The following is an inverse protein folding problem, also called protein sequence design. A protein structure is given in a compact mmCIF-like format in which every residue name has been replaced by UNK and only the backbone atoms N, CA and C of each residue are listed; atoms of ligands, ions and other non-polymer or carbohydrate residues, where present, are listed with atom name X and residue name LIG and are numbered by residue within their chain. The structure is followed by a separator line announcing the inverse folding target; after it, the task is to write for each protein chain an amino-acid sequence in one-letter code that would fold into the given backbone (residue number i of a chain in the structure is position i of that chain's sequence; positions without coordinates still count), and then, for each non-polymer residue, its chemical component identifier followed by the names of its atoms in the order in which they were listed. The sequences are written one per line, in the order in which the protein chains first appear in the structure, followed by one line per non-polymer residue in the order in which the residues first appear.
data_IF_876104546001
#
_entry.id   IF_876104546001
#
_cell.length_a   1.000
_cell.length_b   1.000
_cell.length_c   1.000
_cell.angle_alpha   90.00
_cell.angle_beta   90.00
_cell.angle_gamma   90.00
#
_symmetry.space_group_name_H-M   'P 1'
#
loop_
_entity.id
_entity.type
_entity.pdbx_description
1 polymer ?
#
# COMPACT_ATOMS: atom_id res chain seq x y z
N UNK A 1 16.42 5.39 -4.93
CA UNK A 1 16.18 5.24 -3.58
C UNK A 1 15.77 6.58 -2.45
N UNK A 2 14.87 6.81 -2.02
CA UNK A 2 15.07 7.73 -1.19
C UNK A 2 15.65 7.35 0.12
N UNK A 3 16.92 7.42 0.39
CA UNK A 3 17.22 7.62 1.94
C UNK A 3 16.76 7.50 2.56
N UNK A 4 16.00 7.23 3.99
CA UNK A 4 15.08 7.75 5.15
C UNK A 4 16.65 8.25 5.43
N UNK A 5 16.43 9.47 5.79
CA UNK A 5 16.91 10.47 6.95
C UNK A 5 17.27 9.74 8.10
N UNK A 6 17.65 9.78 8.96
CA UNK A 6 18.15 8.94 10.50
C UNK A 6 17.15 9.95 11.23
N UNK A 7 16.45 9.45 11.91
CA UNK A 7 15.24 9.99 12.72
C UNK A 7 16.15 10.33 14.22
N UNK A 8 16.65 10.90 14.36
CA UNK A 8 16.64 11.73 15.88
C UNK A 8 15.90 11.84 16.70
N UNK A 9 14.76 12.44 16.69
CA UNK A 9 13.20 12.24 17.49
C UNK A 9 12.08 12.66 16.95
N UNK A 10 10.95 11.49 17.02
CA UNK A 10 9.75 11.88 16.96
C UNK A 10 8.95 12.19 17.47
N UNK A 11 7.60 13.16 17.78
CA UNK A 11 7.09 13.59 18.46
C UNK A 11 5.47 14.25 18.38
N UNK A 12 4.98 14.72 18.97
CA UNK A 12 3.95 15.59 19.01
C UNK A 12 4.65 16.62 19.98
N UNK A 13 4.35 17.98 19.44
CA UNK A 13 4.85 19.03 19.58
C UNK A 13 3.87 20.46 19.14
N UNK A 14 3.30 21.43 20.09
CA UNK A 14 2.50 22.67 19.21
C UNK A 14 3.25 23.76 19.00
N UNK A 15 2.43 23.69 17.66
CA UNK A 15 3.45 25.28 16.73
C UNK A 15 2.07 26.18 16.92
N UNK A 16 3.03 27.30 17.15
CA UNK A 16 2.10 28.98 16.72
C UNK A 16 1.30 29.42 15.63
N UNK A 17 0.46 28.88 15.13
CA UNK A 17 0.07 29.29 14.05
C UNK A 17 0.36 31.21 13.26
N UNK A 18 0.75 31.18 12.41
CA UNK A 18 0.72 32.47 11.74
C UNK A 18 -0.21 33.66 11.67
N UNK A 19 -2.08 33.18 11.83
CA UNK A 19 -3.09 33.37 11.43
C UNK A 19 -3.40 34.75 12.66
N UNK A 20 -4.49 35.73 12.47
CA UNK A 20 -4.58 36.74 13.54
C UNK A 20 -4.58 36.23 14.79
N UNK A 21 -5.71 35.28 15.09
CA UNK A 21 -5.19 34.88 16.42
C UNK A 21 -4.32 33.89 17.03
N UNK A 22 -3.50 33.72 16.51
CA UNK A 22 -1.80 33.28 16.81
C UNK A 22 -2.14 31.83 17.99
N UNK A 23 -2.96 30.80 17.50
CA UNK A 23 -3.39 29.55 17.86
C UNK A 23 -2.04 28.84 18.09
N UNK A 24 -1.90 28.20 19.29
CA UNK A 24 -1.30 26.70 19.47
C UNK A 24 -1.99 25.57 18.43
N UNK A 25 -1.32 24.84 17.94
CA UNK A 25 -1.86 23.25 17.12
C UNK A 25 -1.06 22.63 17.48
N UNK A 26 -1.35 21.66 18.21
CA UNK A 26 -1.00 20.36 17.99
C UNK A 26 0.01 19.70 16.70
N UNK A 27 0.76 19.00 16.72
CA UNK A 27 1.55 18.85 15.22
C UNK A 27 2.55 17.42 15.41
N UNK A 28 2.27 16.62 14.65
CA UNK A 28 3.21 15.66 14.51
C UNK A 28 4.39 15.76 14.18
N UNK A 29 5.53 15.95 14.49
CA UNK A 29 6.97 16.29 13.90
C UNK A 29 8.06 15.15 14.39
N UNK A 30 8.86 15.40 13.25
CA UNK A 30 9.90 14.14 13.15
C UNK A 30 11.01 15.48 12.43
N UNK A 31 12.02 15.04 13.68
CA UNK A 31 13.58 15.78 13.43
C UNK A 31 14.72 15.05 13.20
N UNK A 32 15.57 15.05 11.71
CA UNK A 32 16.49 14.34 11.14
C UNK A 32 17.29 15.26 11.44
N UNK A 33 18.54 14.93 11.02
CA UNK A 33 19.66 15.48 11.27
C UNK A 33 19.94 17.17 10.06
N UNK A 34 19.31 16.68 9.07
CA UNK A 34 19.27 17.67 8.27
C UNK A 34 18.11 18.15 8.63
N UNK A 35 16.49 17.93 8.88
CA UNK A 35 15.55 18.81 8.83
C UNK A 35 14.57 18.61 10.30
N UNK A 36 13.71 19.77 9.92
CA UNK A 36 12.84 19.55 11.28
C UNK A 36 11.23 19.41 9.91
N UNK A 37 10.54 18.62 9.90
CA UNK A 37 9.16 18.08 9.32
C UNK A 37 8.10 17.94 10.42
N UNK A 38 6.86 19.12 10.00
CA UNK A 38 5.58 18.95 10.60
C UNK A 38 5.25 18.66 9.48
N UNK A 39 4.15 17.60 10.11
CA UNK A 39 3.11 16.98 9.51
C UNK A 39 2.16 17.07 10.21
N UNK A 40 0.90 17.80 8.73
CA UNK A 40 -0.69 18.81 9.13
C UNK A 40 -1.50 17.84 9.78
N UNK A 41 -2.40 18.21 10.79
CA UNK A 41 -3.43 17.76 11.37
C UNK A 41 -4.54 17.42 10.01
N UNK A 42 -4.12 16.58 9.46
CA UNK A 42 -5.01 16.11 8.48
C UNK A 42 -5.52 14.26 8.73
N UNK A 43 -6.40 13.52 8.60
CA UNK A 43 -6.70 12.25 8.06
C UNK A 43 -7.43 12.36 6.43
N UNK A 44 -7.00 11.49 5.87
CA UNK A 44 -7.03 10.79 4.87
C UNK A 44 -8.16 9.31 5.40
N UNK A 45 -9.61 9.60 4.74
CA UNK A 45 -10.17 8.40 4.81
C UNK A 45 -10.69 7.79 3.76
N UNK A 46 -10.45 6.18 4.17
CA UNK A 46 -10.32 5.16 2.48
C UNK A 46 -11.26 4.01 3.34
N UNK A 47 -11.58 3.74 2.23
CA UNK A 47 -12.33 2.28 2.47
C UNK A 47 -12.05 0.86 1.51
N UNK A 48 -11.61 0.09 2.13
CA UNK A 48 -11.27 -1.39 1.25
C UNK A 48 -12.76 -2.03 1.17
N UNK A 49 -12.55 -2.41 -0.17
CA UNK A 49 -13.74 -3.42 -0.34
C UNK A 49 -13.15 -4.56 -0.83
N UNK A 50 -13.74 -5.80 0.08
CA UNK A 50 -13.09 -6.86 -0.38
C UNK A 50 -13.89 -8.08 -1.07
N UNK A 51 -13.69 -8.79 -1.73
CA UNK A 51 -14.40 -10.38 -2.98
C UNK A 51 -15.32 -10.17 -2.21
N UNK A 52 -15.57 -10.64 -0.89
CA UNK A 52 -17.03 -11.26 -0.45
C UNK A 52 -17.95 -9.70 0.07
N UNK A 53 -17.43 -8.85 -0.34
CA UNK A 53 -18.16 -7.29 -0.75
C UNK A 53 -18.19 -6.70 1.04
N UNK A 54 -17.15 -6.83 1.69
CA UNK A 54 -17.02 -6.71 2.97
C UNK A 54 -16.85 -5.38 2.92
N UNK A 55 -17.38 -4.09 3.51
CA UNK A 55 -16.86 -2.55 3.89
C UNK A 55 -15.24 -2.34 4.39
N UNK A 56 -14.06 -2.16 5.02
CA UNK A 56 -13.60 -1.97 5.91
C UNK A 56 -12.87 -0.44 5.77
N UNK A 57 -13.33 0.70 6.84
CA UNK A 57 -12.81 1.50 6.52
C UNK A 57 -11.63 2.27 7.36
N UNK A 58 -11.11 3.21 6.94
CA UNK A 58 -9.68 3.39 7.59
C UNK A 58 -9.33 4.65 7.73
N UNK A 59 -8.57 5.49 8.56
CA UNK A 59 -8.48 6.43 8.64
C UNK A 59 -6.86 6.49 8.41
N UNK A 60 -6.09 7.56 8.40
CA UNK A 60 -4.77 7.74 8.55
C UNK A 60 -4.20 9.22 8.41
N UNK A 61 -3.08 9.78 9.70
CA UNK A 61 -2.71 11.09 9.02
C UNK A 61 -2.49 11.44 7.25
N UNK A 62 -2.57 12.51 6.73
CA UNK A 62 -2.81 13.03 5.27
C UNK A 62 -1.40 12.72 4.69
N UNK A 63 -0.27 12.78 5.18
CA UNK A 63 1.34 12.00 4.86
C UNK A 63 1.98 10.85 5.31
N UNK A 64 0.89 9.62 5.75
CA UNK A 64 1.25 8.66 5.97
C UNK A 64 1.09 7.61 4.52
N UNK A 65 1.05 7.66 3.64
CA UNK A 65 1.19 7.20 2.57
C UNK A 65 0.56 5.70 2.44
N UNK A 66 -0.03 5.67 3.76
CA UNK A 66 -0.96 3.88 3.87
C UNK A 66 -1.46 3.58 2.62
N UNK A 67 -2.60 4.73 2.23
CA UNK A 67 -3.66 4.17 1.37
C UNK A 67 -3.12 3.56 -0.06
N UNK A 68 -1.53 4.60 -0.63
CA UNK A 68 -0.98 3.95 -1.29
C UNK A 68 -0.34 2.66 -1.22
N UNK A 69 0.55 2.77 -0.15
CA UNK A 69 1.04 1.35 0.14
C UNK A 69 -0.14 0.59 0.31
N UNK A 70 -1.03 0.50 0.48
CA UNK A 70 -2.16 -0.90 0.46
C UNK A 70 -2.61 -1.20 -0.98
N UNK A 71 -2.69 0.27 -1.64
CA UNK A 71 -3.37 0.00 -2.58
C UNK A 71 -2.36 -0.61 -3.78
N UNK A 72 -0.98 -0.23 -3.50
CA UNK A 72 0.06 -1.03 -4.61
C UNK A 72 0.07 -2.28 -3.82
N UNK A 73 0.34 -2.81 -2.63
CA UNK A 73 0.76 -4.30 -2.03
C UNK A 73 -0.66 -5.14 -2.71
N UNK A 74 -1.94 -4.17 -2.68
CA UNK A 74 -3.47 -5.16 -3.40
C UNK A 74 -3.24 -5.49 -4.65
N UNK A 75 -2.72 -4.66 -5.44
CA UNK A 75 -2.46 -4.69 -6.89
C UNK A 75 -1.17 -5.71 -7.48
N UNK A 76 -0.29 -5.82 -6.77
CA UNK A 76 0.78 -6.53 -7.11
C UNK A 76 0.45 -8.05 -6.30
N UNK A 77 -0.29 -8.06 -5.33
CA UNK A 77 -1.11 -9.51 -4.81
C UNK A 77 -1.83 -10.13 -6.05
N UNK A 78 -3.11 -8.99 -6.55
CA UNK A 78 -3.69 -9.46 -7.74
C UNK A 78 -3.21 -9.67 -9.10
N UNK A 79 -2.45 -9.08 -9.18
CA UNK A 79 -1.35 -9.39 -10.48
C UNK A 79 -0.14 -10.47 -10.65
N UNK A 80 -0.17 -10.53 -8.99
CA UNK A 80 0.65 -12.01 -9.18
C UNK A 80 -0.18 -13.25 -8.88
N UNK A 81 -1.57 -13.12 -8.66
CA UNK A 81 -2.51 -14.52 -8.41
C UNK A 81 -3.04 -14.53 -10.30
N UNK A 82 -3.11 -13.76 -10.81
CA UNK A 82 -3.44 -13.20 -12.32
C UNK A 82 -2.40 -14.28 -13.19
N UNK A 83 -1.39 -13.93 -12.78
CA UNK A 83 -0.13 -14.54 -13.74
C UNK A 83 -0.19 -16.04 -13.41
N UNK A 84 -0.46 -16.59 -11.84
CA UNK A 84 -0.21 -17.69 -11.57
C UNK A 84 -0.91 -18.28 -12.37
N UNK A 85 -2.52 -17.94 -12.17
CA UNK A 85 -3.49 -18.57 -12.71
C UNK A 85 -3.58 -19.11 -14.44
N UNK A 86 -2.96 -17.64 -14.55
CA UNK A 86 -2.93 -18.02 -16.07
C UNK A 86 -1.64 -19.08 -16.79
N UNK A 87 -0.25 -19.15 -15.70
CA UNK A 87 0.52 -20.15 -16.52
C UNK A 87 -0.13 -21.61 -15.60
N UNK A 88 -0.84 -21.36 -15.10
CA UNK A 88 -1.70 -23.15 -14.47
C UNK A 88 -2.63 -24.04 -15.78
N UNK A 89 -3.30 -22.54 -16.17
CA UNK A 89 -4.00 -22.91 -17.58
C UNK A 89 -3.39 -23.61 -18.35
N UNK A 90 -2.59 -22.89 -18.99
CA UNK A 90 -1.35 -23.16 -20.37
C UNK A 90 -0.62 -24.39 -19.84
N UNK A 91 -0.15 -24.23 -18.49
CA UNK A 91 0.08 -25.84 -18.22
C UNK A 91 -0.71 -27.42 -18.61
N UNK A 92 -1.68 -26.99 -17.57
CA UNK A 92 -2.80 -28.31 -17.98
C UNK A 92 -3.25 -28.25 -19.30
N UNK A 93 -3.22 -27.33 -20.00
CA UNK A 93 -3.64 -27.32 -21.76
C UNK A 93 -2.50 -28.17 -22.39
N UNK A 94 -1.18 -28.16 -22.36
CA UNK A 94 0.08 -28.90 -22.33
C UNK A 94 0.12 -29.80 -22.17
N UNK A 95 -0.28 -29.94 -21.21
CA UNK A 95 -0.56 -31.75 -20.34
C UNK A 95 -1.40 -32.92 -20.96
N UNK A 96 -2.31 -32.26 -21.29
CA UNK A 96 -3.99 -32.90 -21.80
C UNK A 96 -3.69 -33.38 -23.10
N UNK A 97 -2.11 -31.66 -24.36
CA UNK A 97 -2.22 -32.34 -25.36
C UNK A 97 -1.39 -33.26 -25.65
N UNK A 98 -0.36 -33.39 -24.48
CA UNK A 98 0.52 -34.08 -24.70
C UNK A 98 -0.16 -35.88 -24.01
N UNK A 99 -1.13 -36.03 -23.45
CA UNK A 99 -1.36 -37.07 -23.14
C UNK A 99 -2.09 -37.40 -24.17
N UNK A 100 -3.34 -36.95 -25.08
CA UNK A 100 -3.84 -37.02 -26.22
C UNK A 100 -3.04 -37.66 -27.53
N UNK A 101 -1.85 -37.23 -27.34
CA UNK A 101 -0.84 -37.39 -28.52
C UNK A 101 -0.07 -39.06 -28.22
N UNK A 102 0.01 -39.04 -27.03
CA UNK A 102 0.70 -40.60 -26.36
C UNK A 102 -0.69 -41.61 -26.26
N UNK A 103 -2.05 -41.52 -26.39
CA UNK A 103 -3.08 -42.48 -26.58
C UNK A 103 -3.31 -42.52 -27.91
N UNK A 104 -2.73 -41.33 -28.53
CA UNK A 104 -3.22 -41.83 -30.02
C UNK A 104 -1.76 -42.27 -30.67
N UNK A 105 -1.04 -42.33 -30.33
CA UNK A 105 0.15 -43.24 -30.88
C UNK A 105 -0.35 -45.07 -30.06
N UNK A 106 -0.39 -45.08 -29.30
CA UNK A 106 -0.74 -46.59 -28.49
C UNK A 106 -1.13 -47.10 -29.66
N UNK A 107 -0.45 -48.78 -30.02
CA UNK A 107 -0.92 -49.55 -30.37
C UNK A 107 -2.25 -50.40 -30.40
#
# INVERSE_FOLDING_TARGET
MKMQAEVIREGELEKRSDSLFQLWKKKLVVLTKDSLSLFPDGYIYFTIVTKDRKEIDFRCPDQSCWNASITMALIDFQNKRAIQDFKSRQEMEQAAGTQERRLARAP
#
